data_IF_179194829702
#
_entry.id   IF_179194829702
#
_cell.length_a   1.000
_cell.length_b   1.000
_cell.length_c   1.000
_cell.angle_alpha   90.00
_cell.angle_beta   90.00
_cell.angle_gamma   90.00
#
_symmetry.space_group_name_H-M   'P 1'
#
loop_
_entity.id
_entity.type
_entity.pdbx_description
1 polymer ?
#
# COMPACT_ATOMS: atom_id res chain seq x y z
N UNK A 1 -45.50 17.86 -57.04
CA UNK A 1 -44.24 17.43 -56.11
C UNK A 1 -44.22 18.55 -54.68
N UNK A 2 -44.65 17.80 -53.49
CA UNK A 2 -43.38 17.02 -52.76
C UNK A 2 -42.00 17.84 -52.17
N UNK A 3 -42.25 17.78 -50.96
CA UNK A 3 -41.24 17.98 -49.63
C UNK A 3 -41.96 19.06 -48.64
N UNK A 4 -42.69 19.11 -47.88
CA UNK A 4 -42.61 18.04 -46.62
C UNK A 4 -40.73 18.58 -45.88
N UNK A 5 -40.71 19.96 -44.95
CA UNK A 5 -39.88 19.70 -43.93
C UNK A 5 -40.26 19.65 -42.25
N UNK A 6 -40.29 18.47 -41.86
CA UNK A 6 -39.84 18.30 -40.78
C UNK A 6 -39.35 19.33 -39.38
N UNK A 7 -40.55 19.15 -38.80
CA UNK A 7 -40.74 19.67 -37.48
C UNK A 7 -39.31 18.60 -36.47
N UNK A 8 -38.17 19.41 -35.98
CA UNK A 8 -37.50 19.16 -35.46
C UNK A 8 -37.41 19.13 -33.73
N UNK A 9 -38.26 18.61 -32.84
CA UNK A 9 -38.31 18.60 -31.73
C UNK A 9 -37.16 18.59 -30.94
N UNK A 10 -36.18 19.50 -30.48
CA UNK A 10 -35.65 19.61 -29.26
C UNK A 10 -35.85 18.72 -28.07
N UNK A 11 -35.24 17.83 -27.82
CA UNK A 11 -35.48 16.76 -26.80
C UNK A 11 -34.09 17.45 -26.06
N UNK A 12 -34.28 18.19 -25.02
CA UNK A 12 -33.34 18.46 -23.90
C UNK A 12 -33.13 17.24 -23.05
N UNK A 13 -31.88 16.40 -23.38
CA UNK A 13 -31.44 15.89 -22.68
C UNK A 13 -30.66 16.30 -21.55
N UNK A 14 -30.97 16.88 -20.40
CA UNK A 14 -30.14 17.17 -19.31
C UNK A 14 -29.17 16.78 -18.73
N UNK A 15 -27.93 16.00 -19.54
CA UNK A 15 -27.60 14.88 -18.95
C UNK A 15 -26.24 15.21 -17.74
N UNK A 16 -27.18 15.12 -16.60
CA UNK A 16 -26.48 15.03 -15.33
C UNK A 16 -25.57 14.14 -15.10
N UNK A 17 -24.42 13.93 -15.64
CA UNK A 17 -23.05 13.14 -15.50
C UNK A 17 -22.36 13.62 -15.48
N UNK A 18 -21.85 14.07 -13.94
CA UNK A 18 -20.51 14.93 -14.26
C UNK A 18 -20.23 14.65 -12.81
N UNK A 19 -19.94 13.98 -11.51
CA UNK A 19 -19.89 13.66 -10.41
C UNK A 19 -18.69 12.93 -9.97
N UNK A 20 -18.90 11.70 -10.80
CA UNK A 20 -18.02 10.59 -10.68
C UNK A 20 -16.45 10.82 -11.28
N UNK A 21 -16.10 11.70 -12.51
CA UNK A 21 -15.13 12.00 -13.01
C UNK A 21 -14.23 12.56 -12.99
N UNK A 22 -13.95 13.44 -11.80
CA UNK A 22 -13.38 14.45 -11.27
C UNK A 22 -12.95 13.98 -10.10
N UNK A 23 -13.41 13.13 -9.38
CA UNK A 23 -12.48 12.25 -8.20
C UNK A 23 -11.21 11.96 -8.51
N UNK A 24 -11.31 11.26 -9.88
CA UNK A 24 -9.74 10.16 -10.31
C UNK A 24 -9.46 11.07 -10.54
N UNK A 25 -9.03 12.38 -11.42
CA UNK A 25 -8.26 13.44 -11.61
C UNK A 25 -7.67 14.23 -10.35
N UNK A 26 -8.24 14.49 -9.41
CA UNK A 26 -7.70 15.50 -8.58
C UNK A 26 -6.74 14.63 -7.42
N UNK A 27 -6.85 14.01 -7.55
CA UNK A 27 -5.33 12.79 -6.88
C UNK A 27 -4.95 12.00 -7.55
N UNK A 28 -4.43 11.82 -8.76
CA UNK A 28 -3.71 11.54 -9.77
C UNK A 28 -2.17 11.24 -9.34
N UNK A 29 -1.85 12.33 -8.49
CA UNK A 29 -0.19 12.05 -8.55
C UNK A 29 0.06 11.99 -7.21
N UNK A 30 -0.66 12.12 -6.17
CA UNK A 30 -0.80 11.23 -5.14
C UNK A 30 -1.02 9.33 -5.32
N UNK A 31 -1.74 8.93 -5.80
CA UNK A 31 -1.96 8.28 -6.74
C UNK A 31 -0.85 6.92 -6.76
N UNK A 32 -0.47 7.78 -7.97
CA UNK A 32 0.53 7.10 -8.42
C UNK A 32 1.78 7.17 -7.46
N UNK A 33 2.31 8.35 -7.20
CA UNK A 33 3.04 8.34 -6.09
C UNK A 33 3.10 7.20 -4.78
N UNK A 34 1.84 6.75 -4.38
CA UNK A 34 1.19 5.69 -3.28
C UNK A 34 1.64 4.47 -3.73
N UNK A 35 1.38 4.28 -5.07
CA UNK A 35 1.41 2.89 -5.55
C UNK A 35 3.13 2.76 -5.87
N UNK A 36 3.85 3.48 -6.05
CA UNK A 36 5.61 3.06 -6.10
C UNK A 36 6.09 3.06 -4.95
N UNK A 37 5.55 3.75 -3.69
CA UNK A 37 5.70 4.10 -2.73
C UNK A 37 5.57 2.17 -1.79
N UNK A 38 4.02 1.96 -1.99
CA UNK A 38 3.89 0.55 -1.35
C UNK A 38 4.64 -0.41 -2.58
N UNK A 39 4.56 -0.72 -3.38
CA UNK A 39 5.07 -1.64 -4.53
C UNK A 39 6.54 -2.12 -3.77
N UNK A 40 7.19 -0.66 -3.75
CA UNK A 40 9.13 -0.91 -3.46
C UNK A 40 9.07 -1.00 -1.85
N UNK A 41 8.08 -0.79 -0.99
CA UNK A 41 7.86 -0.55 0.50
C UNK A 41 7.79 -1.97 1.43
N UNK A 42 6.94 -2.98 0.27
CA UNK A 42 6.68 -4.24 0.57
C UNK A 42 7.81 -4.94 0.59
N UNK A 43 8.69 -4.46 -0.84
CA UNK A 43 9.65 -5.67 -1.19
C UNK A 43 10.87 -4.87 0.14
N UNK A 44 10.73 -4.18 0.88
CA UNK A 44 12.13 -3.62 1.35
C UNK A 44 11.83 -3.06 2.54
N UNK A 45 10.82 -3.99 3.72
CA UNK A 45 10.65 -3.59 5.14
C UNK A 45 11.97 -3.37 5.66
N UNK A 46 11.72 -2.45 6.57
CA UNK A 46 13.07 -2.27 7.27
C UNK A 46 13.54 -3.37 8.48
N UNK A 47 12.72 -4.39 9.09
CA UNK A 47 12.89 -5.37 10.00
C UNK A 47 14.18 -7.11 9.19
N UNK A 48 13.10 -6.57 7.89
CA UNK A 48 13.47 -7.80 6.93
C UNK A 48 14.34 -7.32 6.05
N UNK A 49 15.05 -6.47 5.99
CA UNK A 49 15.91 -6.18 4.76
C UNK A 49 17.42 -5.68 5.23
N UNK A 50 18.48 -5.47 4.73
CA UNK A 50 19.83 -4.80 5.00
C UNK A 50 19.55 -3.29 5.24
N UNK A 51 20.43 -2.89 6.21
CA UNK A 51 20.42 -1.12 6.26
C UNK A 51 20.57 -0.15 4.71
N UNK A 52 21.62 -0.64 4.10
CA UNK A 52 21.84 -0.13 2.84
C UNK A 52 20.50 -0.14 1.98
N UNK A 53 19.67 -1.22 2.04
CA UNK A 53 18.48 -1.31 0.77
C UNK A 53 17.22 -0.06 1.63
N UNK A 54 17.74 -0.30 2.70
CA UNK A 54 16.35 0.84 3.40
C UNK A 54 16.68 2.76 3.06
N UNK A 55 18.19 2.56 2.92
CA UNK A 55 18.26 4.05 2.83
C UNK A 55 18.09 5.13 1.58
N UNK A 56 17.86 3.71 0.39
CA UNK A 56 17.33 4.58 -0.99
C UNK A 56 16.01 5.08 -0.55
N UNK A 57 15.46 4.05 0.01
CA UNK A 57 13.59 4.14 0.11
C UNK A 57 13.47 5.67 1.20
N UNK A 58 14.26 5.74 1.80
CA UNK A 58 14.43 6.79 2.79
C UNK A 58 14.08 7.98 2.34
N UNK A 59 15.58 7.91 1.27
CA UNK A 59 15.87 8.77 0.34
C UNK A 59 14.88 9.29 -0.58
N UNK A 60 14.50 8.52 -1.52
CA UNK A 60 13.28 8.73 -2.54
C UNK A 60 12.15 8.52 -1.35
N UNK A 61 11.70 8.61 -0.96
CA UNK A 61 10.05 8.62 -0.36
C UNK A 61 10.12 9.23 1.08
N UNK A 62 10.83 9.38 1.52
CA UNK A 62 10.99 10.40 2.84
C UNK A 62 11.68 11.50 3.46
N UNK A 63 11.01 12.49 3.80
CA UNK A 63 11.70 14.05 3.87
C UNK A 63 12.73 13.91 4.93
N UNK A 64 13.67 14.67 5.03
CA UNK A 64 15.00 14.78 6.10
C UNK A 64 14.31 14.55 7.06
N UNK A 65 13.29 15.14 7.82
CA UNK A 65 12.28 15.40 9.16
C UNK A 65 11.78 13.96 9.32
N UNK A 66 11.35 13.04 8.64
CA UNK A 66 10.69 11.79 8.65
C UNK A 66 11.58 10.88 9.35
N UNK A 67 11.73 10.51 10.63
CA UNK A 67 12.29 9.54 11.12
C UNK A 67 11.10 8.27 11.19
N UNK A 68 11.91 7.52 10.65
CA UNK A 68 10.75 5.93 10.71
C UNK A 68 11.82 5.48 11.67
N UNK A 69 11.09 5.47 12.77
CA UNK A 69 11.91 4.48 13.89
C UNK A 69 11.21 2.88 13.52
N UNK A 70 12.29 1.71 13.04
CA UNK A 70 11.72 0.75 13.30
C UNK A 70 10.84 0.02 14.33
N UNK A 71 9.55 -0.03 14.26
CA UNK A 71 8.58 -0.55 15.32
C UNK A 71 9.87 -0.58 16.11
N UNK A 72 9.23 -0.19 17.62
CA UNK A 72 10.23 -0.31 18.52
C UNK A 72 10.62 -1.75 19.08
N UNK A 73 11.48 -2.61 19.53
CA UNK A 73 12.04 -3.55 19.73
C UNK A 73 11.16 -4.57 19.94
N UNK A 74 11.04 -5.51 19.02
CA UNK A 74 10.21 -7.29 19.07
C UNK A 74 10.53 -7.73 19.91
N UNK A 75 11.17 -7.76 21.21
CA UNK A 75 11.25 -8.54 22.59
C UNK A 75 9.23 -9.55 22.34
N UNK A 76 8.34 -9.45 21.18
CA UNK A 76 6.93 -10.06 21.01
C UNK A 76 6.49 -10.45 19.97
N UNK A 77 6.77 -11.13 19.58
CA UNK A 77 5.61 -12.72 18.58
C UNK A 77 5.46 -11.26 17.17
N UNK A 78 6.57 -11.21 16.45
CA UNK A 78 6.70 -10.02 15.46
C UNK A 78 5.32 -10.85 14.36
N UNK A 79 4.29 -9.60 13.99
CA UNK A 79 3.22 -10.42 13.14
C UNK A 79 3.40 -9.68 11.62
N UNK A 80 4.03 -10.58 11.35
CA UNK A 80 4.47 -10.10 9.51
C UNK A 80 3.07 -11.05 8.76
N UNK A 81 2.89 -10.43 7.76
CA UNK A 81 1.52 -10.10 6.54
C UNK A 81 2.01 -10.43 5.18
N UNK A 82 2.65 -12.24 5.04
CA UNK A 82 2.63 -11.97 3.37
C UNK A 82 1.84 -11.83 2.73
N UNK A 83 1.47 -10.62 1.61
CA UNK A 83 1.07 -10.08 1.14
C UNK A 83 0.78 -10.71 -0.61
N UNK A 84 -0.53 -10.96 -1.31
CA UNK A 84 -0.67 -11.53 -2.17
C UNK A 84 -0.78 -10.55 -3.72
N UNK A 85 -1.44 -9.37 -2.94
CA UNK A 85 -1.66 -8.23 -3.71
C UNK A 85 -2.14 -7.18 -3.15
N UNK A 86 -2.10 -5.97 -3.58
CA UNK A 86 -2.61 -4.26 -2.64
C UNK A 86 -3.06 -3.52 -4.19
N UNK A 87 -4.27 -2.97 -3.34
CA UNK A 87 -5.11 -1.68 -4.20
C UNK A 87 -5.08 -0.50 -3.17
N UNK A 88 -4.71 0.77 -3.62
CA UNK A 88 -5.06 2.06 -3.19
C UNK A 88 -6.92 1.98 -3.70
N UNK A 89 -7.40 2.45 -1.83
CA UNK A 89 -8.91 2.43 -1.79
C UNK A 89 -9.18 3.73 -1.97
N UNK A 90 -8.98 4.45 -1.11
CA UNK A 90 -9.15 5.86 -1.66
C UNK A 90 -8.13 6.87 -0.53
N UNK A 91 -8.04 7.76 -1.31
CA UNK A 91 -7.56 9.13 -0.82
C UNK A 91 -8.30 9.96 -0.52
N UNK A 92 -8.07 10.64 0.94
CA UNK A 92 -8.47 12.07 1.40
C UNK A 92 -7.69 13.18 1.57
N UNK A 93 -8.30 14.67 1.38
CA UNK A 93 -7.24 15.79 1.88
C UNK A 93 -7.35 15.58 3.29
N UNK A 94 -6.84 15.36 4.49
CA UNK A 94 -6.53 16.14 5.65
C UNK A 94 -6.28 17.86 5.71
N UNK A 95 -5.78 18.62 4.43
CA UNK A 95 -5.43 19.91 4.95
C UNK A 95 -3.85 19.67 4.95
N UNK A 96 -3.15 19.04 5.93
CA UNK A 96 -1.07 19.62 5.97
C UNK A 96 -0.95 17.74 5.68
N UNK A 97 -1.77 16.73 5.18
CA UNK A 97 -1.48 15.48 4.47
C UNK A 97 -2.33 15.10 3.86
N UNK A 98 -2.45 14.19 2.71
CA UNK A 98 -3.16 13.11 2.25
C UNK A 98 -3.12 12.09 2.68
N UNK A 99 -4.07 11.39 3.30
CA UNK A 99 -4.19 10.05 3.90
C UNK A 99 -4.61 8.77 2.45
N UNK A 100 -4.39 8.26 2.40
CA UNK A 100 -4.46 6.97 1.18
C UNK A 100 -4.27 5.54 2.30
N UNK A 101 -5.45 5.71 1.48
CA UNK A 101 -6.22 4.02 2.52
C UNK A 101 -5.90 3.12 1.52
N UNK A 102 -5.11 1.61 2.00
CA UNK A 102 -4.95 0.57 0.97
C UNK A 102 -5.24 -0.85 1.45
N UNK A 103 -5.96 -1.39 0.47
CA UNK A 103 -6.30 -2.33 0.62
C UNK A 103 -4.76 -3.77 0.67
N UNK A 104 -4.49 -4.74 1.67
CA UNK A 104 -3.76 -5.52 0.99
C UNK A 104 -4.42 -6.76 1.30
N UNK A 105 -4.55 -7.95 0.32
CA UNK A 105 -4.81 -8.90 0.11
C UNK A 105 -3.46 -9.84 1.05
N UNK A 106 -4.12 -10.10 1.56
CA UNK A 106 -3.10 -11.25 2.87
C UNK A 106 -3.24 -12.77 2.52
N UNK A 107 -2.23 -13.14 2.09
CA UNK A 107 -2.37 -14.62 1.92
C UNK A 107 -2.03 -15.47 3.02
N UNK A 108 -1.41 -15.27 3.76
CA UNK A 108 -1.07 -15.69 5.50
C UNK A 108 -0.18 -14.31 6.41
N UNK A 109 -0.80 -15.28 7.21
CA UNK A 109 -0.11 -14.09 8.50
C UNK A 109 1.27 -15.42 9.30
N UNK A 110 2.48 -14.90 9.62
CA UNK A 110 3.72 -15.28 10.04
C UNK A 110 4.27 -14.53 11.35
N UNK A 111 4.90 -15.50 12.34
CA UNK A 111 5.21 -15.72 13.43
C UNK A 111 6.67 -15.84 13.69
N UNK A 112 7.80 -15.46 14.06
CA UNK A 112 9.01 -16.08 14.29
C UNK A 112 8.41 -16.17 15.89
N UNK A 113 9.04 -17.23 16.48
CA UNK A 113 8.88 -18.51 17.56
C UNK A 113 10.25 -19.36 17.74
N UNK A 114 11.27 -19.11 18.46
CA UNK A 114 12.22 -19.69 18.41
C UNK A 114 13.00 -20.40 17.65
N UNK A 115 13.27 -19.53 16.49
CA UNK A 115 14.39 -19.53 15.43
C UNK A 115 12.95 -19.83 14.75
N UNK A 116 11.70 -20.43 14.33
CA UNK A 116 11.14 -20.51 13.45
C UNK A 116 10.08 -19.55 12.65
N UNK A 117 10.06 -19.58 11.67
CA UNK A 117 8.99 -19.00 11.09
C UNK A 117 7.93 -19.72 10.85
N UNK A 118 6.55 -19.52 11.63
CA UNK A 118 5.38 -20.39 11.47
C UNK A 118 3.94 -18.95 10.74
N UNK A 119 3.96 -20.14 9.52
CA UNK A 119 2.59 -19.33 8.95
C UNK A 119 1.20 -19.80 9.38
N UNK A 120 0.16 -18.89 9.27
CA UNK A 120 -0.87 -19.75 9.08
C UNK A 120 -1.89 -19.21 7.76
N UNK A 121 -2.69 -19.46 7.00
CA UNK A 121 -3.30 -19.05 6.11
C UNK A 121 -4.41 -18.31 6.46
N UNK A 122 -4.44 -16.99 5.94
CA UNK A 122 -5.00 -15.94 6.85
C UNK A 122 -6.34 -16.06 5.25
N UNK A 123 -5.92 -15.24 4.39
CA UNK A 123 -6.61 -14.93 2.26
C UNK A 123 -7.49 -14.13 2.88
N UNK A 124 -7.55 -13.21 3.49
CA UNK A 124 -8.80 -12.01 4.20
C UNK A 124 -8.01 -10.62 3.59
N UNK A 125 -8.62 -9.40 3.20
CA UNK A 125 -8.00 -8.18 3.10
C UNK A 125 -8.20 -7.55 4.39
N UNK A 126 -6.71 -6.54 4.62
CA UNK A 126 -6.42 -6.08 5.52
C UNK A 126 -6.29 -4.34 5.02
N UNK A 127 -6.98 -3.60 5.91
CA UNK A 127 -6.88 -2.17 5.92
C UNK A 127 -5.69 -1.58 6.53
N UNK A 128 -5.32 -0.91 5.78
CA UNK A 128 -4.20 0.32 6.48
C UNK A 128 -4.04 1.54 6.24
N UNK A 129 -3.75 2.76 6.86
CA UNK A 129 -3.44 4.11 5.87
C UNK A 129 -1.79 4.93 6.30
N UNK A 130 -1.82 5.36 5.45
CA UNK A 130 -0.27 6.27 5.75
C UNK A 130 -0.68 7.53 4.97
N UNK A 131 0.42 8.69 5.43
CA UNK A 131 0.12 9.56 5.35
C UNK A 131 1.02 10.46 4.33
N UNK A 132 0.87 11.04 3.03
CA UNK A 132 1.29 11.77 1.68
C UNK A 132 1.56 13.21 2.22
N UNK A 133 2.71 13.97 1.99
CA UNK A 133 2.93 15.67 2.32
C UNK A 133 3.42 15.98 1.18
N UNK A 134 3.12 17.36 0.90
CA UNK A 134 4.12 17.69 -0.18
C UNK A 134 5.28 19.11 0.58
N UNK A 135 6.00 18.01 0.22
CA UNK A 135 7.65 19.15 1.27
C UNK A 135 8.54 19.69 -0.03
N UNK A 136 8.65 20.71 -0.18
CA UNK A 136 9.25 21.52 -1.47
C UNK A 136 8.74 21.28 -2.56
N UNK A 137 7.52 21.38 -2.82
CA UNK A 137 6.93 20.34 -4.64
C UNK A 137 6.83 19.41 -4.71
N UNK A 138 7.53 18.95 -3.61
CA UNK A 138 7.87 16.95 -3.98
C UNK A 138 6.51 16.45 -2.86
N UNK A 139 6.25 15.42 -3.32
CA UNK A 139 5.53 13.90 -2.90
C UNK A 139 6.31 13.41 -1.46
N UNK A 140 5.84 13.47 -0.26
CA UNK A 140 7.07 12.81 0.62
C UNK A 140 6.36 12.23 1.50
N UNK A 141 6.25 10.86 1.92
CA UNK A 141 5.69 10.18 3.10
C UNK A 141 5.98 11.03 4.60
N UNK A 142 4.50 11.03 5.04
CA UNK A 142 4.43 11.47 6.48
C UNK A 142 4.68 10.30 7.39
N UNK A 143 3.92 9.27 7.10
CA UNK A 143 3.91 8.24 7.99
C UNK A 143 3.09 7.09 7.67
N UNK A 144 3.77 5.96 8.18
CA UNK A 144 3.35 4.72 7.35
C UNK A 144 2.94 4.10 8.84
N UNK A 145 1.92 2.89 7.92
CA UNK A 145 1.44 2.08 9.38
C UNK A 145 2.35 0.95 9.60
N UNK A 146 1.80 0.69 11.14
CA UNK A 146 2.86 0.37 11.93
C UNK A 146 3.30 -1.81 12.01
N UNK A 147 2.16 -2.35 11.12
CA UNK A 147 2.12 -3.44 10.59
C UNK A 147 3.30 -3.58 9.40
N UNK A 148 3.81 -5.45 9.27
CA UNK A 148 4.68 -5.48 8.39
C UNK A 148 3.77 -6.35 7.42
N UNK A 149 3.88 -5.10 6.08
CA UNK A 149 3.38 -6.15 5.24
C UNK A 149 4.97 -6.65 4.00
N UNK A 150 4.44 -7.64 3.59
CA UNK A 150 6.00 -8.23 2.95
C UNK A 150 5.39 -9.01 1.73
N UNK A 151 6.25 -9.23 0.83
CA UNK A 151 6.26 -10.34 -0.38
C UNK A 151 6.94 -11.66 0.15
N UNK A 152 6.50 -12.58 0.13
CA UNK A 152 7.12 -14.09 0.19
C UNK A 152 8.58 -13.93 0.14
N UNK A 153 8.88 -13.30 -1.16
CA UNK A 153 10.41 -13.65 -1.54
C UNK A 153 11.01 -13.17 -0.31
N UNK A 154 10.54 -11.59 0.02
CA UNK A 154 11.15 -10.69 1.16
C UNK A 154 11.18 -11.67 2.42
N UNK A 155 10.47 -12.13 2.41
CA UNK A 155 10.14 -13.24 4.13
C UNK A 155 11.02 -14.43 3.85
N UNK A 156 10.95 -14.86 2.87
CA UNK A 156 12.03 -16.06 2.30
C UNK A 156 14.14 -15.65 2.25
N UNK A 157 13.63 -14.42 1.97
CA UNK A 157 15.33 -14.11 2.22
C UNK A 157 15.73 -13.61 3.35
N UNK A 158 14.89 -13.18 4.33
CA UNK A 158 15.22 -12.19 5.79
C UNK A 158 15.41 -13.88 6.44
N UNK A 159 14.27 -14.98 6.15
CA UNK A 159 14.72 -16.51 7.09
C UNK A 159 16.00 -16.93 6.72
N UNK A 160 16.22 -17.10 5.24
CA UNK A 160 18.04 -17.85 5.00
C UNK A 160 19.25 -16.41 5.56
N UNK A 161 18.68 -15.23 5.65
CA UNK A 161 20.03 -14.16 6.36
C UNK A 161 20.08 -14.62 7.64
N UNK A 162 18.72 -14.61 8.19
CA UNK A 162 18.95 -15.08 10.24
C UNK A 162 18.72 -16.07 10.29
N UNK A 163 19.28 -17.17 9.47
CA UNK A 163 19.09 -18.62 9.66
C UNK A 163 17.32 -19.58 9.89
N UNK A 164 16.83 -18.99 9.93
CA UNK A 164 14.99 -19.46 10.64
C UNK A 164 14.78 -20.68 9.46
N UNK A 165 14.24 -21.65 10.18
CA UNK A 165 13.59 -22.30 9.37
C UNK A 165 11.75 -21.88 9.07
N UNK A 166 11.63 -22.11 7.82
CA UNK A 166 10.02 -21.80 7.77
C UNK A 166 9.07 -22.77 7.74
N UNK A 167 8.05 -23.30 8.59
CA UNK A 167 7.26 -24.44 8.58
C UNK A 167 6.87 -24.07 7.24
N UNK A 168 6.43 -25.07 6.52
CA UNK A 168 5.74 -25.36 5.32
C UNK A 168 3.96 -25.19 5.55
N UNK A 169 2.87 -23.99 4.84
CA UNK A 169 1.63 -24.10 5.38
C UNK A 169 1.01 -25.42 5.18
N UNK A 170 0.76 -25.97 6.62
CA UNK A 170 -0.35 -27.16 6.66
C UNK A 170 -1.79 -26.64 5.58
N UNK A 171 -2.19 -27.09 5.01
CA UNK A 171 -3.07 -26.91 4.51
C UNK A 171 -4.24 -28.24 5.27
N UNK A 172 -4.61 -27.52 5.54
CA UNK A 172 -6.04 -28.42 5.93
C UNK A 172 -6.56 -28.86 5.03
N UNK A 173 -6.75 -30.56 4.60
CA UNK A 173 -7.31 -31.21 3.47
C UNK A 173 -8.94 -30.69 4.86
#
# INVERSE_FOLDING_TARGET
MKQLCVFLLFFGVSFQMNAEENKTEKYKDIKIFADRFVNKYINLQYILSENKLVEAIEKEFFDDDTTISPPGDQDTGIKINVVKSFRIDSISDEGDFFAVDVFFLVDSECKVIDEHIKCVPFNKEKDVRFGVSRVNRKLKIRFVYSQIFTTKEQLLSYAKRMKYKVEPERRKN
#
